data_IF_339226111841
#
_entry.id   IF_339226111841
#
_cell.length_a   1.000
_cell.length_b   1.000
_cell.length_c   1.000
_cell.angle_alpha   90.00
_cell.angle_beta   90.00
_cell.angle_gamma   90.00
#
_symmetry.space_group_name_H-M   'P 1'
#
loop_
_entity.id
_entity.type
_entity.pdbx_description
1 polymer ?
#
# COMPACT_ATOMS: atom_id res chain seq x y z
N UNK A 1 -57.08 -10.16 -47.01
CA UNK A 1 -56.74 -9.68 -47.35
C UNK A 1 -56.53 -8.31 -46.77
N UNK A 2 -55.10 -7.49 -46.70
CA UNK A 2 -54.68 -6.55 -46.63
C UNK A 2 -54.97 -5.73 -45.02
N UNK A 3 -53.60 -5.84 -44.14
CA UNK A 3 -53.38 -5.10 -42.84
C UNK A 3 -52.21 -5.05 -41.87
N UNK A 4 -51.18 -4.81 -42.64
CA UNK A 4 -49.91 -4.78 -41.89
C UNK A 4 -49.88 -4.42 -40.46
N UNK A 5 -49.71 -5.00 -39.41
CA UNK A 5 -49.34 -4.15 -38.56
C UNK A 5 -47.42 -3.88 -38.06
N UNK A 6 -47.31 -2.77 -38.54
CA UNK A 6 -46.08 -2.48 -38.41
C UNK A 6 -45.76 -2.09 -36.82
N UNK A 7 -44.77 -2.98 -36.41
CA UNK A 7 -44.35 -2.53 -35.27
C UNK A 7 -42.91 -1.76 -35.10
N UNK A 8 -43.18 -0.87 -34.31
CA UNK A 8 -42.52 0.50 -34.12
C UNK A 8 -41.10 0.23 -33.72
N UNK A 9 -40.30 1.02 -33.90
CA UNK A 9 -38.57 0.85 -33.94
C UNK A 9 -38.51 1.22 -32.40
N UNK A 10 -38.78 0.50 -31.68
CA UNK A 10 -38.09 0.97 -29.74
C UNK A 10 -36.22 1.62 -30.29
N UNK A 11 -36.13 2.43 -29.89
CA UNK A 11 -35.05 3.39 -29.69
C UNK A 11 -35.00 3.14 -28.35
N UNK A 12 -33.03 2.32 -28.02
CA UNK A 12 -33.00 2.42 -26.83
C UNK A 12 -31.71 2.71 -27.01
N UNK A 13 -30.69 3.77 -27.00
CA UNK A 13 -30.05 4.31 -26.67
C UNK A 13 -29.40 4.34 -25.29
N UNK A 14 -28.44 3.40 -24.68
CA UNK A 14 -28.02 2.89 -23.39
C UNK A 14 -27.02 2.59 -23.48
N UNK A 15 -26.15 3.50 -24.13
CA UNK A 15 -24.55 2.86 -24.08
C UNK A 15 -24.09 3.28 -22.84
N UNK A 16 -23.56 2.98 -21.68
CA UNK A 16 -23.17 2.91 -20.48
C UNK A 16 -21.67 2.08 -20.50
N UNK A 17 -20.74 2.06 -20.83
CA UNK A 17 -19.51 1.61 -20.77
C UNK A 17 -19.59 1.96 -19.62
N UNK A 18 -19.17 0.93 -18.59
CA UNK A 18 -18.69 1.58 -17.59
C UNK A 18 -17.01 1.64 -17.98
N UNK A 19 -16.17 2.81 -18.57
CA UNK A 19 -15.24 3.16 -18.25
C UNK A 19 -14.41 2.69 -16.83
N UNK A 20 -13.60 1.36 -17.65
CA UNK A 20 -12.54 0.93 -16.75
C UNK A 20 -11.57 2.37 -16.51
N UNK A 21 -11.61 2.69 -15.37
CA UNK A 21 -10.48 3.95 -15.50
C UNK A 21 -9.36 3.25 -16.03
N UNK A 22 -8.71 3.84 -17.10
CA UNK A 22 -7.12 3.50 -17.43
C UNK A 22 -6.24 3.81 -16.52
N UNK A 23 -6.18 2.64 -15.80
CA UNK A 23 -4.86 2.91 -14.85
C UNK A 23 -3.57 3.41 -15.74
N UNK A 24 -3.44 4.29 -15.26
CA UNK A 24 -2.21 4.93 -15.57
C UNK A 24 -1.26 3.95 -14.87
N UNK A 25 -0.27 3.24 -15.83
CA UNK A 25 0.40 2.45 -15.64
C UNK A 25 2.07 3.00 -14.91
N UNK A 26 1.66 3.54 -13.86
CA UNK A 26 3.17 3.89 -13.36
C UNK A 26 4.29 3.19 -13.18
N UNK A 27 5.18 3.08 -13.59
CA UNK A 27 6.29 1.86 -12.98
C UNK A 27 6.91 2.00 -11.48
N UNK A 28 6.03 1.37 -10.70
CA UNK A 28 5.93 1.04 -9.43
C UNK A 28 7.43 1.15 -8.96
N UNK A 29 7.72 1.78 -8.29
CA UNK A 29 8.77 2.12 -8.09
C UNK A 29 9.22 1.00 -6.46
N UNK A 30 10.17 0.70 -6.26
CA UNK A 30 10.46 -0.02 -5.00
C UNK A 30 11.18 0.22 -3.99
N UNK A 31 10.57 0.61 -2.74
CA UNK A 31 11.26 1.44 -1.62
C UNK A 31 12.12 0.40 -0.95
N UNK A 32 12.81 0.69 -0.20
CA UNK A 32 12.95 0.10 1.30
C UNK A 32 13.78 1.04 2.17
N UNK A 33 13.07 0.84 3.36
CA UNK A 33 12.68 1.58 4.55
C UNK A 33 13.18 0.48 5.56
N UNK A 34 14.16 1.86 6.45
CA UNK A 34 14.77 1.16 7.60
C UNK A 34 13.67 1.63 8.80
N UNK A 35 13.02 0.72 9.60
CA UNK A 35 12.04 0.80 10.16
C UNK A 35 12.60 0.31 12.06
N UNK A 36 12.50 1.33 12.82
CA UNK A 36 12.37 1.20 14.28
C UNK A 36 11.07 1.07 15.15
N UNK A 37 10.71 0.08 16.09
CA UNK A 37 9.90 -0.26 16.86
C UNK A 37 9.87 -0.98 18.32
N UNK A 38 9.09 -0.21 19.49
CA UNK A 38 9.16 -1.06 20.20
C UNK A 38 7.25 -1.76 20.34
N UNK A 39 8.08 -3.02 20.28
CA UNK A 39 7.05 -3.95 20.17
C UNK A 39 5.88 -4.53 21.03
N UNK A 40 5.96 -3.81 22.42
CA UNK A 40 5.37 -4.41 23.72
C UNK A 40 3.81 -4.13 23.14
N UNK A 41 3.20 -3.67 22.30
CA UNK A 41 2.21 -2.79 21.94
C UNK A 41 1.18 -3.68 21.28
N UNK A 42 2.01 -4.57 20.24
CA UNK A 42 2.28 -4.97 19.31
C UNK A 42 1.75 -6.69 19.12
N UNK A 43 1.48 -7.57 18.41
CA UNK A 43 0.96 -8.85 18.32
C UNK A 43 2.53 -9.69 17.35
N UNK A 44 3.74 -8.64 17.36
CA UNK A 44 4.78 -8.77 16.74
C UNK A 44 4.82 -8.18 15.17
N UNK A 45 5.16 -8.70 14.13
CA UNK A 45 5.16 -7.73 12.71
C UNK A 45 4.20 -8.03 11.85
N UNK A 46 4.13 -9.18 11.57
CA UNK A 46 3.01 -9.79 10.24
C UNK A 46 1.35 -9.30 10.86
N UNK A 47 0.84 -9.01 9.58
CA UNK A 47 -0.76 -8.29 9.98
C UNK A 47 -1.46 -9.52 10.38
N UNK A 48 -2.68 -9.39 11.28
CA UNK A 48 -3.30 -10.69 12.09
C UNK A 48 -4.75 -9.90 11.75
N UNK A 49 -5.75 -11.00 12.02
CA UNK A 49 -6.82 -10.30 12.46
C UNK A 49 -7.53 -9.30 13.63
N UNK A 50 -6.86 -9.80 14.37
CA UNK A 50 -7.82 -9.53 15.85
C UNK A 50 -6.62 -9.16 16.52
N UNK A 51 -5.25 -8.57 15.66
CA UNK A 51 -4.67 -7.66 17.45
C UNK A 51 -3.55 -7.12 16.09
N UNK A 52 -3.58 -5.48 16.78
CA UNK A 52 -2.37 -4.83 16.35
C UNK A 52 -1.32 -5.09 16.15
N UNK A 53 -0.43 -5.15 14.30
CA UNK A 53 0.70 -5.81 14.52
C UNK A 53 1.60 -4.00 13.86
N UNK A 54 2.63 -4.49 13.92
CA UNK A 54 3.59 -3.28 13.25
C UNK A 54 3.36 -3.19 11.98
N UNK A 55 3.14 -4.03 10.96
CA UNK A 55 3.25 -4.38 9.55
C UNK A 55 1.76 -3.15 9.26
N UNK A 56 0.83 -3.65 9.95
CA UNK A 56 -0.91 -3.20 9.96
C UNK A 56 0.15 -1.38 10.01
N UNK A 57 0.03 -0.83 10.55
CA UNK A 57 0.48 -0.03 11.55
C UNK A 57 1.16 1.00 10.60
N UNK A 58 2.63 0.44 9.96
CA UNK A 58 3.04 1.07 9.02
C UNK A 58 2.55 1.54 7.84
N UNK A 59 1.74 0.21 7.37
CA UNK A 59 1.09 0.16 5.79
C UNK A 59 -0.09 1.12 5.92
N UNK A 60 -0.84 1.63 7.31
CA UNK A 60 -1.82 2.93 7.35
C UNK A 60 -1.15 4.13 7.45
N UNK A 61 -0.12 3.87 8.09
CA UNK A 61 0.60 5.52 7.83
C UNK A 61 1.15 5.73 6.41
N UNK A 62 1.63 4.65 5.85
CA UNK A 62 2.36 4.65 4.35
C UNK A 62 1.06 5.55 3.53
N UNK A 63 -0.26 4.15 3.41
CA UNK A 63 -1.23 4.68 3.16
C UNK A 63 -1.93 6.08 2.73
N UNK A 64 -1.77 6.56 3.79
CA UNK A 64 -2.28 8.14 4.83
C UNK A 64 -1.60 8.99 3.68
N UNK A 65 -0.06 8.57 3.73
CA UNK A 65 0.82 9.37 3.57
C UNK A 65 0.95 9.68 1.30
N UNK A 66 0.45 8.72 0.84
CA UNK A 66 0.86 8.35 -0.56
C UNK A 66 -0.67 8.22 -1.51
N UNK A 67 -2.22 8.03 -0.25
CA UNK A 67 -3.19 7.87 -1.04
C UNK A 67 -3.56 6.84 -1.49
N UNK A 68 -2.41 5.57 -1.44
CA UNK A 68 -2.64 3.87 -1.77
C UNK A 68 -2.60 3.32 -0.84
N UNK A 69 -3.08 2.10 -1.48
CA UNK A 69 -2.87 0.77 0.04
C UNK A 69 -1.68 0.39 -0.57
N UNK A 70 -0.86 0.27 0.45
CA UNK A 70 0.64 -0.11 0.21
C UNK A 70 0.90 -1.56 1.21
N UNK A 71 0.85 -2.20 0.35
CA UNK A 71 1.82 -3.55 0.87
C UNK A 71 3.59 -3.78 1.40
N UNK A 72 3.50 -4.05 2.38
CA UNK A 72 5.23 -4.12 3.21
C UNK A 72 5.40 -5.68 2.97
N UNK A 73 7.06 -5.58 2.85
CA UNK A 73 7.41 -6.71 3.62
C UNK A 73 8.98 -7.05 3.95
N UNK A 74 8.98 -7.13 5.08
CA UNK A 74 10.11 -7.42 6.19
C UNK A 74 11.28 -8.59 5.65
N UNK A 75 12.20 -7.86 6.25
CA UNK A 75 13.68 -9.08 6.12
C UNK A 75 13.25 -10.25 6.90
N UNK A 76 12.51 -9.71 8.54
CA UNK A 76 12.37 -10.86 9.05
C UNK A 76 11.36 -10.67 9.99
N UNK A 77 10.77 -11.66 10.60
CA UNK A 77 9.49 -12.23 11.07
C UNK A 77 10.04 -11.49 13.16
N UNK A 78 9.21 -11.08 13.27
CA UNK A 78 9.30 -10.94 14.57
C UNK A 78 8.64 -11.19 15.86
N UNK A 79 8.25 -11.95 17.05
CA UNK A 79 6.91 -12.07 17.47
C UNK A 79 6.61 -11.09 17.85
N UNK A 80 5.69 -11.35 19.13
CA UNK A 80 4.74 -10.42 20.06
C UNK A 80 5.55 -9.66 20.45
N UNK A 81 5.65 -8.79 21.33
CA UNK A 81 6.73 -7.70 22.50
C UNK A 81 7.73 -7.60 21.86
N UNK A 82 7.86 -8.03 21.10
CA UNK A 82 9.59 -8.28 20.45
C UNK A 82 9.92 -6.37 20.08
N UNK A 83 10.90 -6.04 19.99
CA UNK A 83 12.15 -4.70 19.90
C UNK A 83 12.70 -4.82 18.38
N UNK A 84 12.83 -3.96 17.22
CA UNK A 84 13.55 -3.83 16.43
C UNK A 84 13.88 -2.38 16.21
N UNK A 85 15.42 -2.48 16.28
CA UNK A 85 16.09 -0.95 16.05
C UNK A 85 16.18 -0.25 14.58
N UNK A 86 16.07 -1.66 13.50
CA UNK A 86 16.63 -1.28 12.37
C UNK A 86 15.94 -2.62 11.36
N UNK A 87 15.13 -2.92 11.75
CA UNK A 87 14.18 -4.10 10.64
C UNK A 87 14.10 -3.51 9.13
N UNK A 88 14.29 -4.10 8.04
CA UNK A 88 14.95 -3.70 6.72
C UNK A 88 13.37 -4.09 6.24
N UNK A 89 12.40 -2.82 5.33
CA UNK A 89 11.51 -3.57 4.98
C UNK A 89 10.98 -2.68 3.79
N UNK A 90 10.48 -3.56 2.77
CA UNK A 90 10.75 -3.34 1.40
C UNK A 90 9.16 -3.35 0.96
N UNK A 91 9.00 -2.37 0.60
CA UNK A 91 7.15 -1.91 -0.51
C UNK A 91 7.47 -1.42 -1.85
N UNK A 92 6.06 -1.35 -2.40
CA UNK A 92 6.11 -1.23 -4.00
C UNK A 92 4.95 -0.22 -3.83
N UNK A 93 5.27 1.34 -4.47
CA UNK A 93 4.82 2.45 -4.70
C UNK A 93 4.81 2.93 -6.28
N UNK A 94 3.71 3.72 -6.35
CA UNK A 94 2.66 3.62 -7.76
C UNK A 94 4.13 4.73 -8.49
N UNK A 95 4.52 5.98 -7.20
CA UNK A 95 5.64 6.44 -8.29
C UNK A 95 6.72 6.76 -7.25
N UNK A 96 7.54 7.62 -7.87
CA UNK A 96 8.99 8.06 -6.38
C UNK A 96 8.43 8.99 -6.11
N UNK A 97 9.39 8.80 -4.59
CA UNK A 97 8.72 9.77 -3.61
C UNK A 97 10.28 10.10 -3.32
N UNK A 98 10.37 11.40 -2.91
CA UNK A 98 11.60 12.10 -2.28
C UNK A 98 11.86 10.94 -0.91
N UNK A 99 13.14 10.91 -0.86
CA UNK A 99 13.08 9.92 0.47
C UNK A 99 12.98 10.80 1.70
N UNK A 100 13.46 12.02 2.00
CA UNK A 100 12.74 12.73 2.95
C UNK A 100 11.17 12.89 3.12
N UNK A 101 10.45 12.84 2.29
CA UNK A 101 9.26 12.82 2.24
C UNK A 101 8.77 11.43 2.79
N UNK A 102 8.91 10.28 2.22
CA UNK A 102 9.22 9.12 2.60
C UNK A 102 9.22 9.09 4.42
N UNK A 103 11.00 9.26 4.50
CA UNK A 103 10.69 9.42 5.86
C UNK A 103 9.71 10.82 7.40
N UNK A 104 9.51 11.25 6.89
CA UNK A 104 9.24 12.60 7.65
C UNK A 104 7.38 12.29 7.55
N UNK A 105 7.10 12.15 6.58
CA UNK A 105 5.71 12.27 6.38
C UNK A 105 4.95 10.52 6.67
N UNK A 106 5.88 9.70 6.52
CA UNK A 106 5.60 8.61 6.89
C UNK A 106 5.76 8.41 8.83
N UNK A 107 6.71 9.10 9.19
CA UNK A 107 6.88 9.72 10.82
C UNK A 107 5.58 9.97 11.04
N UNK A 108 5.29 11.29 10.76
CA UNK A 108 4.05 12.25 10.61
C UNK A 108 2.57 10.85 11.17
N UNK A 109 2.73 10.44 10.42
CA UNK A 109 1.36 9.05 10.77
C UNK A 109 1.30 8.38 11.94
N UNK A 110 2.64 7.80 11.64
CA UNK A 110 3.09 6.77 12.47
C UNK A 110 2.81 6.79 14.51
N UNK A 111 2.41 6.13 15.48
CA UNK A 111 2.68 6.54 16.50
C UNK A 111 3.97 6.14 17.18
N UNK A 112 4.41 6.75 18.35
CA UNK A 112 5.70 7.13 18.95
C UNK A 112 6.30 6.02 19.11
N UNK A 113 5.80 5.02 19.29
CA UNK A 113 6.76 3.51 19.30
C UNK A 113 6.95 2.84 18.17
N UNK A 114 6.42 3.43 16.65
CA UNK A 114 6.91 2.79 15.83
C UNK A 114 7.81 4.47 15.04
N UNK A 115 9.03 3.95 13.99
CA UNK A 115 9.80 5.11 13.26
C UNK A 115 10.40 4.74 12.36
N UNK A 116 10.38 5.37 11.00
CA UNK A 116 10.96 5.37 9.87
C UNK A 116 12.56 6.23 9.98
N UNK A 117 13.67 5.14 10.13
CA UNK A 117 14.99 6.05 10.18
C UNK A 117 15.38 6.23 9.13
N UNK A 118 15.14 5.59 7.41
CA UNK A 118 15.50 5.91 6.54
C UNK A 118 15.00 5.13 5.31
N UNK A 119 14.87 6.00 4.37
CA UNK A 119 14.75 5.31 2.97
C UNK A 119 15.49 5.67 1.66
N UNK A 120 15.28 4.73 1.44
CA UNK A 120 15.83 4.66 -0.16
C UNK A 120 15.09 3.98 -1.63
N UNK A 121 15.56 4.31 -2.70
CA UNK A 121 14.25 3.58 -4.03
C UNK A 121 15.56 2.67 -4.12
N UNK A 122 14.98 1.37 -4.31
CA UNK A 122 15.48 0.04 -4.59
C UNK A 122 15.16 -0.01 -5.89
N UNK A 123 16.24 -0.91 -7.01
CA UNK A 123 16.29 -1.32 -7.99
C UNK A 123 14.79 -2.27 -8.26
N UNK A 124 14.22 -2.50 -9.47
CA UNK A 124 13.22 -3.19 -9.81
C UNK A 124 13.70 -4.16 -9.51
N UNK A 125 12.74 -5.37 -8.55
CA UNK A 125 13.14 -6.87 -8.18
C UNK A 125 14.00 -7.02 -6.53
N UNK A 126 13.79 -5.68 -6.17
CA UNK A 126 14.37 -5.71 -4.83
C UNK A 126 13.44 -6.71 -3.96
N UNK A 127 13.97 -7.37 -3.32
CA UNK A 127 13.03 -7.78 -2.04
C UNK A 127 13.77 -7.81 -0.65
N UNK A 128 13.31 -7.53 0.24
CA UNK A 128 13.86 -7.21 1.46
C UNK A 128 13.94 -8.63 2.26
N UNK A 129 13.55 -9.73 2.03
CA UNK A 129 13.91 -11.28 2.37
C UNK A 129 15.03 -11.81 1.81
N UNK A 130 15.55 -11.39 0.46
CA UNK A 130 16.66 -11.91 -0.21
C UNK A 130 17.98 -11.39 -0.61
#
# INVERSE_FOLDING_TARGET
>A
MAGRRLTAATRGVGESAITAAESVQCPAVIARLTVSYVGTRYAGWQRQRDALTVQETLEGALARLTGEAVATVAAGRTDAGVHARGQVVSCRLERDWPVAALVHGTNHHLPGDVRVLAAAAAPEGFHARR
#
